data_IF_343995608085
#
_entry.id   IF_343995608085
#
_cell.length_a   1.000
_cell.length_b   1.000
_cell.length_c   1.000
_cell.angle_alpha   90.00
_cell.angle_beta   90.00
_cell.angle_gamma   90.00
#
_symmetry.space_group_name_H-M   'P 1'
#
loop_
_entity.id
_entity.type
_entity.pdbx_description
1 polymer ?
#
# COMPACT_ATOMS: atom_id res chain seq x y z
N UNK A 1 23.15 -19.99 -30.07
CA UNK A 1 23.50 -21.14 -29.47
C UNK A 1 24.25 -20.92 -28.22
N UNK A 2 25.64 -19.85 -28.49
CA UNK A 2 26.59 -20.05 -27.64
C UNK A 2 26.43 -18.71 -26.55
N UNK A 3 25.36 -18.01 -26.92
CA UNK A 3 25.00 -16.91 -26.05
C UNK A 3 23.55 -17.30 -24.99
N UNK A 4 22.56 -17.74 -25.13
CA UNK A 4 21.92 -18.47 -24.63
C UNK A 4 22.34 -19.61 -23.78
N UNK A 5 23.65 -20.11 -23.88
CA UNK A 5 24.04 -21.40 -23.16
C UNK A 5 24.95 -20.69 -22.08
N UNK A 6 25.59 -19.84 -22.67
CA UNK A 6 26.28 -18.23 -21.35
C UNK A 6 24.94 -17.54 -20.12
N UNK A 7 24.06 -17.53 -20.78
CA UNK A 7 22.85 -16.87 -20.02
C UNK A 7 22.32 -17.91 -18.85
N UNK A 8 22.39 -19.05 -19.18
CA UNK A 8 21.67 -19.90 -18.43
C UNK A 8 22.91 -20.85 -17.61
N UNK A 9 23.75 -20.64 -18.30
CA UNK A 9 25.14 -21.34 -17.20
C UNK A 9 25.80 -19.85 -15.81
N UNK A 10 25.56 -18.81 -16.32
CA UNK A 10 25.34 -17.74 -15.62
C UNK A 10 24.66 -17.27 -14.71
N UNK A 11 22.99 -18.10 -14.32
CA UNK A 11 22.24 -18.35 -13.06
C UNK A 11 22.94 -18.92 -12.24
N UNK A 12 23.92 -20.00 -12.57
CA UNK A 12 23.83 -21.09 -12.17
C UNK A 12 25.70 -21.31 -11.24
N UNK A 13 26.70 -20.54 -12.18
CA UNK A 13 27.65 -21.10 -11.92
C UNK A 13 28.76 -19.02 -11.97
N UNK A 14 29.21 -19.07 -11.05
CA UNK A 14 30.07 -17.26 -10.86
C UNK A 14 31.35 -17.46 -11.51
N UNK A 15 31.56 -19.04 -12.00
CA UNK A 15 33.05 -18.97 -12.53
C UNK A 15 32.70 -18.46 -14.27
N UNK A 16 31.57 -18.64 -14.51
CA UNK A 16 31.06 -18.45 -16.13
C UNK A 16 30.93 -16.91 -16.47
N UNK A 17 30.36 -16.22 -15.08
CA UNK A 17 30.14 -15.13 -14.64
C UNK A 17 31.83 -14.22 -14.90
N UNK A 18 32.71 -14.79 -14.36
CA UNK A 18 34.09 -14.19 -14.08
C UNK A 18 34.75 -14.65 -15.15
N UNK A 19 34.79 -15.36 -16.03
CA UNK A 19 35.53 -15.35 -17.22
C UNK A 19 34.61 -15.46 -18.91
N UNK A 20 33.44 -15.14 -18.62
CA UNK A 20 32.89 -14.80 -19.57
C UNK A 20 32.32 -13.62 -20.22
N UNK A 21 31.82 -13.17 -18.92
CA UNK A 21 31.12 -11.87 -19.18
C UNK A 21 31.81 -10.86 -19.30
N UNK A 22 33.52 -10.72 -19.56
CA UNK A 22 33.86 -9.87 -20.47
C UNK A 22 33.93 -9.75 -22.29
N UNK A 23 33.59 -10.98 -22.37
CA UNK A 23 33.62 -11.33 -24.12
C UNK A 23 31.66 -10.88 -24.47
N UNK A 24 31.26 -10.70 -23.62
CA UNK A 24 29.89 -10.40 -23.92
C UNK A 24 29.68 -8.68 -24.20
N UNK A 25 28.50 -8.53 -25.03
CA UNK A 25 28.16 -7.20 -25.42
C UNK A 25 27.30 -6.34 -23.70
N UNK A 26 27.69 -5.55 -23.49
CA UNK A 26 27.63 -4.26 -22.85
C UNK A 26 25.83 -4.44 -22.81
N UNK A 27 25.04 -4.12 -23.75
CA UNK A 27 23.84 -3.99 -23.71
C UNK A 27 22.77 -5.39 -22.89
N UNK A 28 23.51 -6.41 -23.16
CA UNK A 28 23.14 -7.56 -22.78
C UNK A 28 22.96 -7.90 -21.26
N UNK A 29 24.05 -7.31 -20.46
CA UNK A 29 24.28 -7.40 -19.36
C UNK A 29 23.27 -5.96 -18.87
N UNK A 30 22.79 -5.05 -19.24
CA UNK A 30 22.05 -4.32 -18.98
C UNK A 30 20.09 -4.69 -19.23
N UNK A 31 19.85 -5.63 -19.65
CA UNK A 31 18.68 -5.91 -20.08
C UNK A 31 18.65 -7.42 -18.96
N UNK A 32 19.59 -8.00 -18.63
CA UNK A 32 19.80 -8.85 -17.48
C UNK A 32 19.31 -8.19 -16.36
N UNK A 33 20.15 -7.04 -15.95
CA UNK A 33 20.14 -6.21 -14.17
C UNK A 33 18.22 -5.83 -14.65
N UNK A 34 17.60 -5.19 -15.60
CA UNK A 34 16.60 -4.48 -16.18
C UNK A 34 15.27 -5.78 -15.99
N UNK A 35 15.84 -7.13 -16.28
CA UNK A 35 14.78 -8.22 -16.06
C UNK A 35 15.03 -8.65 -14.49
N UNK A 36 15.99 -8.86 -14.13
CA UNK A 36 16.26 -9.24 -12.91
C UNK A 36 15.33 -8.33 -11.79
N UNK A 37 15.67 -6.61 -11.83
CA UNK A 37 14.78 -5.70 -11.53
C UNK A 37 13.03 -6.24 -11.00
N UNK A 38 12.79 -6.27 -12.75
CA UNK A 38 11.36 -6.88 -12.66
C UNK A 38 10.56 -8.13 -12.18
N UNK A 39 11.22 -9.22 -11.90
CA UNK A 39 11.47 -10.47 -11.69
C UNK A 39 11.57 -10.21 -10.35
N UNK A 40 12.38 -9.33 -9.66
CA UNK A 40 12.61 -9.04 -8.23
C UNK A 40 10.79 -8.30 -7.45
N UNK A 41 10.31 -7.54 -8.17
CA UNK A 41 9.16 -6.93 -7.52
C UNK A 41 8.18 -7.62 -8.07
N UNK A 42 7.79 -8.12 -8.56
CA UNK A 42 6.79 -9.35 -8.59
C UNK A 42 5.79 -9.81 -7.85
N UNK A 43 6.32 -9.70 -6.32
CA UNK A 43 5.66 -10.52 -5.18
C UNK A 43 5.21 -9.69 -4.77
N UNK A 44 5.75 -8.48 -4.20
CA UNK A 44 5.03 -7.30 -3.81
C UNK A 44 4.23 -6.32 -4.37
N UNK A 45 4.65 -6.80 -5.60
CA UNK A 45 3.59 -5.72 -6.57
C UNK A 45 1.73 -6.52 -6.71
N UNK A 46 2.12 -7.74 -6.64
CA UNK A 46 1.14 -8.84 -6.10
C UNK A 46 0.49 -8.59 -5.00
N UNK A 47 1.07 -8.83 -3.90
CA UNK A 47 0.82 -8.62 -2.55
C UNK A 47 -0.37 -7.23 -2.09
N UNK A 48 0.64 -6.26 -2.84
CA UNK A 48 -0.61 -5.16 -2.64
C UNK A 48 -1.79 -5.07 -3.54
N UNK A 49 -1.90 -5.52 -4.56
CA UNK A 49 -2.68 -5.98 -5.94
C UNK A 49 -3.86 -6.92 -5.27
N UNK A 50 -3.55 -7.67 -4.51
CA UNK A 50 -4.52 -8.79 -3.60
C UNK A 50 -5.26 -8.33 -2.50
N UNK A 51 -4.96 -6.74 -2.21
CA UNK A 51 -5.50 -6.79 -0.87
C UNK A 51 -6.72 -5.80 -1.63
N UNK A 52 -7.94 -6.19 -0.99
CA UNK A 52 -9.44 -6.12 -1.24
C UNK A 52 -10.10 -4.61 -0.07
N UNK A 53 -10.47 -3.61 -0.46
CA UNK A 53 -11.48 -2.62 0.28
C UNK A 53 -11.93 -3.30 1.34
N UNK A 54 -12.92 -4.32 0.18
CA UNK A 54 -14.20 -4.61 1.54
C UNK A 54 -13.28 -5.42 2.23
N UNK A 55 -12.34 -5.89 2.20
CA UNK A 55 -11.63 -6.85 3.42
C UNK A 55 -11.61 -6.48 4.88
N UNK A 56 -11.51 -5.02 4.70
CA UNK A 56 -12.08 -3.94 6.23
C UNK A 56 -13.02 -4.31 6.78
N UNK A 57 -14.20 -4.53 6.04
CA UNK A 57 -15.54 -5.09 6.86
C UNK A 57 -15.31 -5.97 7.23
N UNK A 58 -14.78 -7.42 7.15
CA UNK A 58 -14.69 -8.55 6.84
C UNK A 58 -13.81 -8.60 8.11
N UNK A 59 -12.81 -7.70 8.53
CA UNK A 59 -11.88 -7.68 9.69
C UNK A 59 -12.20 -7.95 11.16
N UNK A 60 -11.91 -8.91 12.08
CA UNK A 60 -12.32 -9.75 13.16
C UNK A 60 -12.41 -8.91 14.44
N UNK A 61 -12.22 -7.70 14.29
CA UNK A 61 -12.43 -6.58 15.49
C UNK A 61 -13.81 -5.93 14.81
N UNK A 62 -14.59 -6.08 13.84
CA UNK A 62 -15.33 -5.25 13.46
C UNK A 62 -17.12 -5.30 14.27
N UNK A 63 -17.56 -5.24 15.17
CA UNK A 63 -18.34 -5.81 15.84
C UNK A 63 -19.22 -4.76 15.71
N UNK A 64 -20.22 -4.77 14.99
CA UNK A 64 -21.43 -3.99 14.88
C UNK A 64 -21.10 -3.58 13.03
N UNK A 65 -20.11 -3.41 12.92
CA UNK A 65 -20.10 -2.59 11.22
C UNK A 65 -20.80 -3.33 10.63
N UNK A 66 -21.20 -4.46 10.16
CA UNK A 66 -22.16 -5.39 9.31
C UNK A 66 -23.74 -4.63 9.39
N UNK A 67 -24.29 -4.68 11.16
CA UNK A 67 -25.05 -4.57 11.61
C UNK A 67 -25.02 -2.98 11.52
N UNK A 68 -24.56 -1.81 11.84
CA UNK A 68 -24.49 -0.53 11.36
C UNK A 68 -24.68 -0.33 9.68
N UNK A 69 -23.78 -0.85 9.05
CA UNK A 69 -24.17 -0.40 7.36
C UNK A 69 -25.39 -1.19 6.44
N UNK A 70 -25.81 -1.76 7.31
CA UNK A 70 -27.01 -2.56 6.83
C UNK A 70 -27.98 -1.72 7.22
N UNK A 71 -28.40 -1.29 8.67
CA UNK A 71 -29.21 -0.37 9.38
C UNK A 71 -29.04 0.84 8.78
N UNK A 72 -28.00 1.50 8.45
CA UNK A 72 -27.58 2.64 7.44
C UNK A 72 -28.57 3.01 6.26
N UNK A 73 -28.16 1.78 5.70
CA UNK A 73 -28.59 1.57 4.43
C UNK A 73 -30.37 1.47 4.25
N UNK A 74 -30.90 0.82 5.02
CA UNK A 74 -32.26 0.73 5.13
C UNK A 74 -32.81 2.05 5.96
N UNK A 75 -32.51 2.61 6.94
CA UNK A 75 -33.36 3.65 7.32
C UNK A 75 -32.83 4.75 6.43
N UNK A 76 -31.61 5.26 5.64
CA UNK A 76 -31.48 6.68 4.97
C UNK A 76 -31.32 6.20 3.50
N UNK A 77 -30.89 4.98 3.25
CA UNK A 77 -30.79 5.34 2.16
C UNK A 77 -32.00 5.00 1.09
N UNK A 78 -33.12 4.16 1.72
CA UNK A 78 -34.39 4.45 1.09
C UNK A 78 -34.85 5.67 1.01
N UNK A 79 -34.64 6.61 1.92
CA UNK A 79 -35.33 7.77 2.29
C UNK A 79 -35.18 8.14 0.22
N UNK A 80 -36.49 8.82 0.13
CA UNK A 80 -37.04 9.52 -0.87
C UNK A 80 -36.14 10.98 -1.27
N UNK A 81 -36.21 11.74 -0.04
CA UNK A 81 -35.36 13.12 0.22
C UNK A 81 -34.02 13.26 0.35
N UNK A 82 -33.44 12.01 0.32
CA UNK A 82 -31.77 12.15 0.52
C UNK A 82 -31.07 11.43 -0.46
N UNK A 83 -30.34 11.65 -1.41
CA UNK A 83 -29.57 10.86 -2.41
C UNK A 83 -27.78 10.99 -2.62
N UNK A 84 -27.44 9.90 -2.53
CA UNK A 84 -25.89 10.25 -2.70
C UNK A 84 -25.67 9.35 -3.83
N UNK A 85 -25.21 10.54 -4.83
CA UNK A 85 -24.83 9.82 -6.04
C UNK A 85 -23.16 9.98 -6.41
N UNK A 86 -22.52 9.04 -6.76
CA UNK A 86 -20.92 9.44 -7.72
C UNK A 86 -21.31 9.69 -8.72
N UNK A 87 -20.73 10.76 -9.36
CA UNK A 87 -20.80 11.73 -9.99
C UNK A 87 -19.01 11.96 -11.01
N UNK A 88 -18.54 11.93 -11.96
CA UNK A 88 -17.08 12.42 -12.16
C UNK A 88 -16.13 11.84 -10.98
N UNK A 89 -16.31 10.74 -10.52
CA UNK A 89 -15.36 10.98 -9.25
C UNK A 89 -15.86 11.46 -8.11
N UNK A 90 -16.67 12.62 -7.89
CA UNK A 90 -16.78 13.10 -6.89
C UNK A 90 -18.44 12.56 -6.56
N UNK A 91 -18.39 12.31 -4.79
CA UNK A 91 -20.05 12.21 -4.80
C UNK A 91 -20.25 13.24 -4.13
N UNK A 92 -21.95 13.83 -4.70
CA UNK A 92 -22.59 14.75 -4.76
C UNK A 92 -24.14 13.99 -3.45
N UNK A 93 -24.29 14.86 -2.44
CA UNK A 93 -25.26 14.54 -1.19
C UNK A 93 -26.30 15.62 -1.93
N UNK A 94 -27.54 15.18 -1.95
CA UNK A 94 -28.52 15.96 -2.16
C UNK A 94 -29.45 15.70 -0.88
N UNK A 95 -29.99 16.79 -0.85
CA UNK A 95 -31.69 16.94 0.31
C UNK A 95 -32.31 17.44 0.09
N UNK A 96 -33.73 17.09 -0.22
CA UNK A 96 -34.45 17.89 -1.08
C UNK A 96 -35.56 18.61 0.05
N UNK A 97 -35.05 18.64 1.19
CA UNK A 97 -35.76 18.79 2.40
C UNK A 97 -34.70 20.14 3.05
N UNK A 98 -33.38 20.01 2.74
CA UNK A 98 -32.62 21.34 3.12
C UNK A 98 -31.57 21.24 2.30
N UNK A 99 -31.67 22.01 0.60
CA UNK A 99 -30.84 22.03 -0.12
C UNK A 99 -29.70 22.46 -0.03
N UNK A 100 -30.10 23.49 1.22
CA UNK A 100 -28.58 24.70 1.42
C UNK A 100 -27.98 23.76 2.43
N UNK A 101 -28.22 23.04 3.95
CA UNK A 101 -26.79 22.38 4.28
C UNK A 101 -26.73 21.51 3.46
N UNK A 102 -25.31 21.11 3.28
CA UNK A 102 -24.65 20.23 2.50
C UNK A 102 -24.14 19.53 3.32
N UNK A 103 -24.31 19.83 4.50
CA UNK A 103 -23.42 18.44 5.59
C UNK A 103 -24.55 17.54 6.52
N UNK A 104 -24.28 16.11 6.02
CA UNK A 104 -25.16 15.19 6.74
C UNK A 104 -24.62 14.07 7.49
N UNK A 105 -25.30 14.56 8.91
CA UNK A 105 -24.85 13.30 10.01
C UNK A 105 -25.82 12.46 10.19
N UNK A 106 -25.47 11.21 10.60
CA UNK A 106 -26.29 10.04 10.89
C UNK A 106 -25.17 9.24 12.21
N UNK A 107 -26.26 9.03 13.26
CA UNK A 107 -25.89 8.18 14.38
C UNK A 107 -26.85 6.56 14.26
N UNK A 108 -25.77 5.36 14.42
CA UNK A 108 -26.45 4.42 14.23
C UNK A 108 -26.58 3.93 15.57
N UNK A 109 -27.29 3.16 15.87
CA UNK A 109 -27.01 2.98 16.97
C UNK A 109 -27.52 1.69 17.65
N UNK A 110 -27.13 0.41 18.33
CA UNK A 110 -26.98 -0.84 18.46
C UNK A 110 -27.77 -0.72 19.99
N UNK A 111 -28.63 -1.18 20.72
CA UNK A 111 -29.48 -1.20 21.60
C UNK A 111 -29.05 0.86 22.19
N UNK A 112 -28.27 1.14 23.29
CA UNK A 112 -28.19 2.35 23.60
C UNK A 112 -27.04 2.94 22.90
N UNK A 113 -26.24 1.91 22.56
CA UNK A 113 -24.66 2.35 22.22
C UNK A 113 -24.43 2.83 20.86
N UNK A 114 -24.18 3.93 20.71
CA UNK A 114 -23.27 4.08 19.09
C UNK A 114 -22.47 2.93 18.12
N UNK A 115 -23.24 2.50 17.26
CA UNK A 115 -22.18 1.72 16.48
C UNK A 115 -21.55 2.05 15.13
N UNK A 116 -22.19 3.40 14.76
CA UNK A 116 -21.18 4.01 13.50
C UNK A 116 -22.08 5.39 13.16
N UNK A 117 -21.11 5.87 13.13
CA UNK A 117 -21.28 7.53 13.07
C UNK A 117 -21.46 8.11 11.37
N UNK A 118 -22.19 8.44 10.77
CA UNK A 118 -21.68 8.52 9.31
C UNK A 118 -21.90 10.02 8.99
N UNK A 119 -20.83 10.67 8.54
CA UNK A 119 -20.98 12.04 8.27
C UNK A 119 -20.38 12.30 6.53
N UNK A 120 -21.82 13.21 5.96
CA UNK A 120 -21.00 13.53 5.24
C UNK A 120 -20.50 15.20 4.82
N UNK A 121 -19.07 15.21 3.76
CA UNK A 121 -18.53 16.76 3.94
C UNK A 121 -18.31 16.76 3.00
N UNK A 122 -19.03 18.25 2.59
CA UNK A 122 -18.71 18.67 1.25
C UNK A 122 -17.26 19.36 1.23
N UNK A 123 -16.70 19.70 0.23
CA UNK A 123 -15.38 20.71 -0.16
C UNK A 123 -15.97 21.95 -0.96
N UNK A 124 -16.05 23.27 -0.03
CA UNK A 124 -15.96 24.27 -0.75
C UNK A 124 -15.19 24.92 -1.38
N UNK A 125 -15.16 25.65 -2.51
CA UNK A 125 -13.67 26.65 -3.21
C UNK A 125 -13.57 27.63 -1.56
N UNK A 126 -14.42 28.18 -0.26
CA UNK A 126 -14.02 28.91 0.77
C UNK A 126 -13.13 27.93 1.46
N UNK A 127 -13.19 26.83 1.94
CA UNK A 127 -12.52 25.69 1.93
C UNK A 127 -11.00 25.42 1.13
N UNK A 128 -11.17 26.01 0.44
CA UNK A 128 -9.69 25.50 -0.24
C UNK A 128 -8.95 27.22 0.36
N UNK A 129 -9.24 27.79 0.35
CA UNK A 129 -8.84 28.98 0.90
C UNK A 129 -7.94 29.29 2.23
N UNK A 130 -9.30 28.22 3.36
CA UNK A 130 -9.07 28.03 4.38
C UNK A 130 -7.39 27.12 4.85
N UNK A 131 -7.67 26.15 4.28
CA UNK A 131 -7.28 24.49 4.66
C UNK A 131 -6.30 24.30 3.36
N UNK A 132 -6.39 25.13 2.76
CA UNK A 132 -5.17 24.91 1.64
C UNK A 132 -5.56 23.10 0.37
N UNK A 133 -5.88 22.32 0.77
CA UNK A 133 -6.49 21.14 0.21
C UNK A 133 -7.70 20.72 1.19
N UNK A 134 -8.15 19.50 0.20
CA UNK A 134 -9.00 18.62 1.00
C UNK A 134 -8.90 17.42 1.62
N UNK A 135 -7.40 17.01 2.02
CA UNK A 135 -6.91 16.14 2.69
C UNK A 135 -6.80 16.96 4.31
N UNK A 136 -6.38 17.82 4.05
CA UNK A 136 -6.22 19.09 5.61
C UNK A 136 -7.60 19.42 6.43
N UNK A 137 -8.02 19.75 5.31
CA UNK A 137 -9.82 20.40 5.42
C UNK A 137 -10.41 18.75 6.72
N UNK A 138 -10.24 17.84 5.61
CA UNK A 138 -10.73 16.03 6.50
C UNK A 138 -9.99 16.12 7.51
N UNK A 139 -8.27 16.35 7.60
CA UNK A 139 -8.16 15.88 9.14
C UNK A 139 -8.65 16.20 9.72
N UNK A 140 -8.79 17.86 9.99
CA UNK A 140 -9.44 18.83 10.74
C UNK A 140 -10.57 18.38 11.10
N UNK A 141 -11.47 18.22 10.26
CA UNK A 141 -12.64 17.71 10.29
C UNK A 141 -12.98 16.14 11.22
N UNK A 142 -11.50 15.03 11.02
CA UNK A 142 -11.69 14.02 11.65
C UNK A 142 -11.33 14.18 12.97
N UNK A 143 -10.41 14.94 13.44
CA UNK A 143 -9.77 15.68 14.88
C UNK A 143 -11.60 16.24 15.34
N UNK A 144 -12.06 16.98 15.07
CA UNK A 144 -13.65 17.65 15.73
C UNK A 144 -14.44 16.28 15.69
N UNK A 145 -14.62 15.55 14.99
CA UNK A 145 -15.55 14.17 14.91
C UNK A 145 -14.79 13.37 16.34
N UNK A 146 -13.75 13.19 16.33
CA UNK A 146 -12.68 12.23 17.74
C UNK A 146 -13.26 13.19 18.77
N UNK A 147 -13.66 14.23 18.90
CA UNK A 147 -14.08 15.28 20.14
C UNK A 147 -15.35 15.58 20.03
N UNK A 148 -16.29 14.76 19.56
CA UNK A 148 -17.75 15.28 19.49
C UNK A 148 -18.75 14.73 20.98
N UNK A 149 -17.73 13.56 21.49
CA UNK A 149 -18.54 12.66 22.76
C UNK A 149 -17.84 12.37 23.93
N UNK A 150 -17.97 13.96 24.32
CA UNK A 150 -17.05 14.18 25.77
C UNK A 150 -17.22 13.48 26.92
N UNK A 151 -16.24 12.37 27.89
CA UNK A 151 -16.24 11.63 28.67
C UNK A 151 -17.03 11.88 29.97
N UNK A 152 -17.03 13.53 30.27
CA UNK A 152 -17.28 13.95 31.74
C UNK A 152 -16.08 14.54 32.23
N UNK A 153 -15.16 13.56 32.17
CA UNK A 153 -13.48 14.13 32.24
C UNK A 153 -12.90 14.94 31.59
N UNK A 154 -11.97 15.76 31.89
CA UNK A 154 -11.20 16.82 31.09
C UNK A 154 -10.51 15.92 29.92
N UNK A 155 -10.91 17.01 28.71
CA UNK A 155 -10.35 16.52 27.99
C UNK A 155 -10.29 14.97 27.46
N UNK A 156 -10.71 14.57 27.41
CA UNK A 156 -11.53 13.00 26.58
C UNK A 156 -12.94 12.78 26.12
N UNK A 157 -12.93 12.33 24.92
CA UNK A 157 -13.80 11.89 24.52
C UNK A 157 -13.87 10.36 23.78
N UNK A 158 -15.09 10.03 23.83
CA UNK A 158 -15.18 8.14 23.16
C UNK A 158 -15.09 8.59 21.73
N UNK A 159 -14.64 7.48 21.44
CA UNK A 159 -14.50 7.16 19.80
C UNK A 159 -15.34 5.91 19.41
N UNK A 160 -16.50 6.58 18.73
CA UNK A 160 -16.73 5.54 18.19
C UNK A 160 -16.17 5.22 16.38
N UNK A 161 -17.18 4.00 15.61
CA UNK A 161 -16.26 3.74 14.70
C UNK A 161 -16.92 5.04 13.53
N UNK A 162 -16.78 5.30 12.55
CA UNK A 162 -17.09 6.38 11.79
C UNK A 162 -16.53 5.99 10.20
N UNK A 163 -17.84 6.20 9.46
CA UNK A 163 -18.00 6.03 8.37
C UNK A 163 -18.28 7.98 7.37
N UNK A 164 -16.86 8.51 7.04
CA UNK A 164 -17.17 9.83 6.46
C UNK A 164 -17.12 10.12 4.83
N UNK A 165 -18.03 10.24 4.18
CA UNK A 165 -18.63 9.81 2.90
C UNK A 165 -18.07 12.04 2.08
N UNK A 166 -16.72 11.80 2.23
CA UNK A 166 -16.20 13.31 1.88
C UNK A 166 -16.45 13.38 0.51
N UNK A 167 -16.59 14.82 -0.49
CA UNK A 167 -16.67 14.99 -1.38
C UNK A 167 -15.95 14.12 -2.52
N UNK A 168 -14.79 13.79 -2.70
CA UNK A 168 -13.67 13.25 -3.26
C UNK A 168 -13.18 11.91 -2.65
N UNK A 169 -13.24 11.62 -1.45
CA UNK A 169 -12.56 10.86 -1.30
C UNK A 169 -13.82 9.89 0.35
N UNK A 170 -13.79 9.13 0.50
CA UNK A 170 -14.18 7.95 1.75
C UNK A 170 -13.80 7.64 2.57
N UNK A 171 -13.55 7.26 3.80
CA UNK A 171 -13.31 7.02 4.64
C UNK A 171 -13.55 6.25 5.94
N UNK A 172 -13.55 5.02 6.29
CA UNK A 172 -14.05 4.54 7.18
C UNK A 172 -12.94 4.07 8.34
N UNK A 173 -12.88 4.69 9.31
CA UNK A 173 -12.70 4.19 10.84
C UNK A 173 -13.11 3.29 11.71
N UNK A 174 -13.02 2.61 12.15
CA UNK A 174 -13.14 1.27 12.58
C UNK A 174 -12.59 1.41 14.51
N UNK A 175 -13.33 1.58 15.64
CA UNK A 175 -12.65 1.89 17.10
C UNK A 175 -13.02 0.81 17.29
N UNK A 176 -12.62 -0.13 18.38
CA UNK A 176 -12.45 -1.03 19.33
C UNK A 176 -13.73 -0.64 20.51
N UNK A 177 -14.50 -1.57 21.01
CA UNK A 177 -15.46 -1.14 22.03
C UNK A 177 -14.78 -0.24 23.33
N UNK A 178 -15.13 0.94 23.55
CA UNK A 178 -14.80 1.70 24.85
C UNK A 178 -13.55 2.41 24.27
N UNK A 179 -13.25 2.85 23.02
CA UNK A 179 -12.03 3.31 22.32
C UNK A 179 -12.11 5.27 22.72
N UNK A 180 -11.13 5.63 23.18
CA UNK A 180 -11.42 7.16 24.02
C UNK A 180 -10.00 7.81 23.57
N UNK A 181 -10.43 8.93 23.26
CA UNK A 181 -9.23 10.13 22.70
C UNK A 181 -9.16 10.92 23.62
N UNK A 182 -7.64 11.37 23.96
CA UNK A 182 -7.33 12.41 25.08
C UNK A 182 -7.06 13.69 23.78
N UNK A 183 -7.20 14.52 24.51
CA UNK A 183 -7.18 16.01 22.92
C UNK A 183 -6.71 17.56 23.90
N UNK A 184 -6.25 17.96 23.35
CA UNK A 184 -6.13 19.76 23.49
C UNK A 184 -6.61 20.29 22.80
N UNK A 185 -6.83 21.86 23.13
CA UNK A 185 -7.18 23.00 22.21
C UNK A 185 -6.32 24.06 22.43
N UNK A 186 -6.15 24.56 21.26
CA UNK A 186 -5.03 25.72 21.05
C UNK A 186 -5.54 26.62 21.88
N UNK A 187 -4.62 27.76 22.13
CA UNK A 187 -5.70 29.38 22.23
C UNK A 187 -6.23 29.94 20.99
N UNK A 188 -5.74 29.40 19.59
CA UNK A 188 -6.55 29.62 18.46
C UNK A 188 -7.81 28.48 18.24
N UNK A 189 -8.21 27.77 18.74
CA UNK A 189 -8.90 26.90 19.31
C UNK A 189 -8.83 25.60 18.34
N UNK A 190 -7.61 25.26 17.54
CA UNK A 190 -7.10 24.10 17.04
C UNK A 190 -7.04 23.21 17.85
N UNK A 191 -7.64 21.58 17.45
CA UNK A 191 -7.57 20.63 18.22
C UNK A 191 -6.43 19.71 17.71
N UNK A 192 -6.12 19.18 19.20
CA UNK A 192 -4.78 18.43 18.89
C UNK A 192 -5.15 16.92 19.99
N UNK A 193 -5.56 15.58 18.61
CA UNK A 193 -5.45 14.42 19.46
C UNK A 193 -3.84 14.67 20.17
N UNK A 194 -3.98 14.08 21.44
CA UNK A 194 -2.55 13.52 22.18
C UNK A 194 -2.48 11.89 22.30
N UNK A 195 -3.92 11.45 22.60
CA UNK A 195 -3.19 10.02 22.74
C UNK A 195 -4.58 9.71 21.98
N UNK A 196 -4.74 8.26 21.45
CA UNK A 196 -6.25 7.22 21.24
C UNK A 196 -5.97 5.67 21.72
N UNK A 197 -6.76 5.25 22.21
CA UNK A 197 -7.07 4.26 23.08
C UNK A 197 -7.55 3.38 21.77
N UNK A 198 -7.35 2.01 21.57
CA UNK A 198 -8.00 0.84 20.80
C UNK A 198 -8.18 1.89 19.42
N UNK A 199 -7.24 1.99 19.06
CA UNK A 199 -7.09 2.22 17.42
C UNK A 199 -7.62 0.99 16.56
N UNK A 200 -8.67 0.96 15.79
CA UNK A 200 -9.17 0.20 15.13
C UNK A 200 -8.37 0.34 13.36
N UNK A 201 -9.24 -0.11 12.18
CA UNK A 201 -8.45 -0.44 11.31
C UNK A 201 -9.31 0.57 10.72
N UNK A 202 -8.28 1.93 9.59
CA UNK A 202 -8.80 2.48 8.65
C UNK A 202 -8.64 2.77 7.49
N UNK A 203 -9.55 2.81 6.82
CA UNK A 203 -9.55 2.74 5.44
C UNK A 203 -9.76 4.22 4.80
N UNK A 204 -9.23 4.17 3.71
CA UNK A 204 -9.61 5.74 2.60
C UNK A 204 -9.56 5.46 1.24
N UNK A 205 -10.62 5.62 0.17
CA UNK A 205 -10.55 5.14 -0.86
C UNK A 205 -10.65 6.62 -1.48
N UNK A 206 -10.46 6.60 -3.10
CA UNK A 206 -11.55 7.61 -4.17
C UNK A 206 -12.82 6.84 -4.75
N UNK A 207 -13.78 8.20 -4.96
CA UNK A 207 -14.86 7.74 -5.98
C UNK A 207 -14.54 6.98 -7.26
N UNK A 208 -13.37 7.52 -7.91
CA UNK A 208 -12.82 7.07 -9.01
C UNK A 208 -13.26 5.39 -9.56
N UNK A 209 -13.41 5.50 -10.22
CA UNK A 209 -14.11 3.74 -11.27
C UNK A 209 -14.90 3.34 -10.80
N UNK A 210 -15.53 3.75 -9.93
CA UNK A 210 -17.27 3.72 -9.35
C UNK A 210 -18.12 4.01 -10.23
N UNK A 211 -18.98 2.87 -11.36
CA UNK A 211 -19.53 3.06 -12.62
C UNK A 211 -20.77 1.97 -11.91
N UNK A 212 -21.54 2.12 -13.13
CA UNK A 212 -23.33 1.18 -12.92
C UNK A 212 -24.21 1.82 -11.53
N UNK A 213 -24.09 0.61 -11.16
CA UNK A 213 -25.45 0.38 -9.81
C UNK A 213 -24.72 0.68 -8.71
N UNK A 214 -22.78 1.07 -8.55
CA UNK A 214 -22.43 1.65 -7.47
C UNK A 214 -22.48 3.24 -7.48
N UNK A 215 -23.08 3.94 -8.35
CA UNK A 215 -22.73 5.29 -8.80
C UNK A 215 -23.74 5.52 -7.81
N UNK A 216 -24.93 5.33 -7.51
CA UNK A 216 -26.25 5.46 -6.53
C UNK A 216 -26.31 4.88 -5.20
N UNK A 217 -25.93 5.13 -4.04
CA UNK A 217 -26.08 4.03 -2.92
C UNK A 217 -27.41 3.76 -2.77
N UNK A 218 -27.97 4.66 -2.85
CA UNK A 218 -29.72 4.13 -2.90
C UNK A 218 -29.78 2.67 -3.55
N UNK A 219 -29.52 2.58 -4.86
CA UNK A 219 -29.29 0.93 -5.13
C UNK A 219 -28.72 -0.12 -4.85
N UNK A 220 -28.12 0.53 -3.83
CA UNK A 220 -27.57 -0.75 -2.80
C UNK A 220 -28.32 -1.33 -1.86
N UNK A 221 -29.76 -0.82 -1.98
CA UNK A 221 -30.66 -1.70 -1.24
C UNK A 221 -31.85 -2.31 -2.29
N UNK A 222 -31.82 -3.51 -2.53
CA UNK A 222 -33.08 -4.12 -2.99
C UNK A 222 -32.88 -5.61 -2.43
N UNK A 223 -34.45 -5.72 -3.34
CA UNK A 223 -34.98 -7.09 -2.83
C UNK A 223 -36.43 -7.00 -2.32
N UNK A 224 -36.50 -8.37 -2.23
CA UNK A 224 -38.54 -8.30 -2.06
C UNK A 224 -38.78 -8.29 -0.41
N UNK A 225 -37.68 -8.51 1.11
CA UNK A 225 -37.93 -8.36 1.82
C UNK A 225 -36.45 -7.75 2.22
N UNK A 226 -37.01 -7.12 3.64
CA UNK A 226 -35.88 -6.28 4.83
C UNK A 226 -34.67 -7.41 4.61
N UNK A 227 -34.37 -8.13 5.30
CA UNK A 227 -33.53 -9.29 5.34
C UNK A 227 -32.59 -9.50 4.19
N UNK A 228 -33.67 -9.53 3.12
CA UNK A 228 -32.61 -9.81 1.68
C UNK A 228 -32.19 -8.27 1.27
N UNK A 229 -32.55 -7.23 1.61
CA UNK A 229 -32.04 -6.23 1.27
C UNK A 229 -30.91 -5.82 2.09
N UNK A 230 -31.13 -6.19 3.02
CA UNK A 230 -29.65 -5.76 4.37
C UNK A 230 -28.75 -6.26 3.81
N UNK A 231 -29.18 -7.89 3.32
CA UNK A 231 -27.85 -8.41 2.83
C UNK A 231 -27.21 -7.81 1.48
N UNK A 232 -27.69 -7.76 0.41
CA UNK A 232 -27.65 -7.04 -0.61
C UNK A 232 -26.99 -5.86 -0.66
N UNK A 233 -27.19 -4.72 0.50
CA UNK A 233 -26.73 -3.77 0.59
C UNK A 233 -25.26 -3.97 1.50
N UNK A 234 -25.50 -4.67 2.18
CA UNK A 234 -23.78 -5.07 2.90
C UNK A 234 -22.73 -5.56 1.60
N UNK A 235 -23.26 -6.44 0.55
CA UNK A 235 -22.76 -7.36 -0.61
C UNK A 235 -22.37 -5.98 -1.05
N UNK A 236 -22.89 -4.57 -1.31
CA UNK A 236 -22.77 -3.80 -2.64
C UNK A 236 -21.55 -2.34 -1.69
N UNK A 237 -21.69 -2.57 -0.36
CA UNK A 237 -21.01 -2.04 -0.13
C UNK A 237 -19.41 -2.72 0.36
N UNK A 238 -19.21 -3.65 0.15
CA UNK A 238 -18.10 -4.05 0.28
C UNK A 238 -17.34 -4.09 -1.10
N UNK A 239 -18.34 -4.53 -2.52
CA UNK A 239 -18.01 -4.02 -3.63
C UNK A 239 -17.68 -2.99 -3.95
N UNK A 240 -18.39 -1.54 -3.08
CA UNK A 240 -17.74 -0.44 -3.29
C UNK A 240 -16.83 0.29 -2.73
N UNK A 241 -16.58 -0.48 -1.17
CA UNK A 241 -15.07 -0.71 -1.07
C UNK A 241 -14.08 -1.03 -2.04
N UNK A 242 -14.18 -1.80 -2.51
CA UNK A 242 -13.11 -3.00 -3.23
C UNK A 242 -12.73 -1.90 -4.57
N UNK A 243 -14.10 -0.95 -5.68
CA UNK A 243 -13.75 0.07 -6.02
C UNK A 243 -12.83 1.14 -5.85
N UNK A 244 -13.37 1.65 -4.48
CA UNK A 244 -12.94 2.95 -3.86
C UNK A 244 -11.58 3.03 -3.69
N UNK A 245 -11.29 1.45 -3.47
CA UNK A 245 -9.61 1.46 -3.04
C UNK A 245 -9.28 1.12 -4.68
N UNK A 246 -9.28 1.08 -5.35
CA UNK A 246 -8.32 0.51 -6.50
C UNK A 246 -7.48 1.37 -6.80
N UNK A 247 -8.34 2.59 -6.92
CA UNK A 247 -6.80 3.81 -7.73
C UNK A 247 -6.26 3.80 -6.37
N UNK A 248 -6.04 4.01 -5.02
CA UNK A 248 -4.86 4.24 -3.80
C UNK A 248 -4.33 3.18 -4.00
N UNK A 249 -5.15 1.85 -4.45
CA UNK A 249 -4.07 0.71 -4.03
C UNK A 249 -3.11 0.31 -5.18
N UNK A 250 -3.16 0.97 -6.83
CA UNK A 250 -2.23 1.15 -7.56
C UNK A 250 -1.58 1.72 -7.39
N UNK A 251 -1.75 3.00 -6.93
CA UNK A 251 -1.05 4.04 -6.99
C UNK A 251 -0.02 3.93 -5.76
N UNK A 252 -0.32 2.58 -5.09
CA UNK A 252 0.50 2.45 -3.30
C UNK A 252 1.35 0.86 -4.23
N UNK A 253 0.85 0.37 -5.17
CA UNK A 253 1.44 -0.53 -5.93
C UNK A 253 2.85 -0.25 -6.77
N UNK A 254 2.63 0.89 -7.77
CA UNK A 254 3.37 1.80 -8.33
C UNK A 254 4.80 2.12 -7.48
N UNK A 255 3.98 3.33 -6.31
CA UNK A 255 5.09 4.00 -5.85
C UNK A 255 6.26 3.35 -5.28
N UNK A 256 5.59 1.43 -4.48
CA UNK A 256 6.53 1.15 -3.73
C UNK A 256 7.51 0.14 -4.79
N UNK A 257 7.18 -0.35 -5.43
CA UNK A 257 7.45 -0.90 -6.73
C UNK A 257 8.84 -0.38 -7.81
N UNK A 258 8.08 0.83 -7.39
CA UNK A 258 9.08 1.63 -8.52
C UNK A 258 10.56 2.06 -7.11
N UNK A 259 10.14 2.69 -6.09
CA UNK A 259 11.25 2.36 -5.13
C UNK A 259 11.90 1.56 -4.78
N UNK A 260 11.61 0.52 -4.77
CA UNK A 260 12.46 -0.61 -4.54
C UNK A 260 12.80 -0.97 -6.18
N UNK A 261 12.83 -0.24 -7.11
CA UNK A 261 13.48 -0.87 -8.61
C UNK A 261 14.67 -0.41 -8.33
N UNK A 262 14.31 1.15 -7.82
CA UNK A 262 15.25 2.24 -7.98
C UNK A 262 16.26 1.90 -6.67
N UNK A 263 16.25 1.26 -5.11
CA UNK A 263 17.39 0.41 -4.68
C UNK A 263 17.75 -0.78 -5.44
N UNK A 264 17.18 -1.50 -5.68
CA UNK A 264 17.78 -2.35 -6.42
C UNK A 264 19.42 -1.94 -7.15
N UNK A 265 18.88 -0.79 -8.14
CA UNK A 265 19.21 -0.57 -9.24
C UNK A 265 20.90 0.07 -8.18
N UNK A 266 20.76 0.94 -7.53
CA UNK A 266 21.45 1.52 -6.41
C UNK A 266 22.75 0.37 -6.20
N UNK A 267 22.23 -0.48 -5.78
CA UNK A 267 22.76 -1.86 -5.17
C UNK A 267 23.49 -2.26 -5.87
N UNK A 268 23.56 -2.61 -7.02
CA UNK A 268 23.71 -3.23 -7.89
C UNK A 268 25.64 -2.52 -8.41
N UNK A 269 25.12 -0.92 -8.42
CA UNK A 269 26.41 0.04 -8.70
C UNK A 269 27.28 0.34 -7.17
N UNK A 270 26.42 -0.14 -6.46
CA UNK A 270 27.50 0.13 -5.11
C UNK A 270 28.24 -1.24 -4.95
N UNK A 271 27.49 -2.90 -5.26
CA UNK A 271 28.38 -3.92 -5.24
C UNK A 271 29.24 -3.81 -6.37
N UNK A 272 28.90 -3.27 -7.85
CA UNK A 272 30.19 -3.10 -8.61
C UNK A 272 31.19 -2.26 -8.30
N UNK A 273 31.10 -1.39 -7.42
CA UNK A 273 31.98 -0.52 -6.86
C UNK A 273 32.75 -1.16 -6.20
N UNK A 274 32.09 -2.52 -5.00
CA UNK A 274 33.14 -3.33 -4.16
C UNK A 274 33.88 -4.30 -4.92
N UNK A 275 32.98 -4.69 -5.47
CA UNK A 275 34.21 -5.93 -6.33
C UNK A 275 35.32 -5.16 -6.90
N UNK A 276 35.19 -3.78 -7.80
CA UNK A 276 36.04 -3.09 -8.43
C UNK A 276 37.35 -2.70 -7.54
N UNK A 277 37.07 -2.31 -5.95
CA UNK A 277 37.77 -2.09 -5.26
C UNK A 277 38.62 -3.33 -4.95
N UNK A 278 37.80 -3.95 -4.38
CA UNK A 278 38.44 -5.61 -4.16
C UNK A 278 39.35 -6.35 -5.08
N UNK A 279 39.35 -5.78 -6.27
CA UNK A 279 40.14 -6.50 -7.44
C UNK A 279 41.69 -6.03 -7.36
N UNK A 280 41.38 -4.29 -6.96
CA UNK A 280 42.61 -3.82 -6.38
C UNK A 280 43.58 -3.97 -5.80
N UNK A 281 43.20 -5.00 -4.25
CA UNK A 281 43.81 -5.44 -3.33
C UNK A 281 44.78 -5.87 -3.78
N UNK A 282 46.35 -5.89 -3.33
CA UNK A 282 47.19 -6.58 -3.31
C UNK A 282 48.13 -7.86 -3.63
N UNK A 283 46.57 -8.45 -2.95
CA UNK A 283 46.21 -10.36 -3.24
C UNK A 283 45.41 -10.54 -4.18
N UNK A 284 44.74 -9.70 -4.82
CA UNK A 284 43.85 -10.23 -6.18
C UNK A 284 44.88 -10.24 -7.41
N UNK A 285 44.47 -11.63 -7.82
CA UNK A 285 45.68 -12.10 -8.75
C UNK A 285 44.61 -11.18 -10.33
N UNK A 286 43.30 -10.77 -10.36
CA UNK A 286 42.66 -10.46 -11.55
C UNK A 286 42.01 -8.87 -11.07
N UNK A 287 43.06 -8.31 -11.91
CA UNK A 287 42.63 -6.78 -12.19
C UNK A 287 41.20 -6.29 -13.22
N UNK A 288 40.23 -5.86 -12.44
CA UNK A 288 38.99 -5.41 -13.60
C UNK A 288 39.18 -4.44 -13.63
N UNK A 289 38.32 -3.44 -14.71
CA UNK A 289 38.16 -2.21 -15.03
C UNK A 289 36.71 -2.34 -14.43
N UNK A 290 36.45 -0.82 -13.59
CA UNK A 290 35.18 -0.88 -12.89
C UNK A 290 33.68 -1.57 -13.93
N UNK A 291 33.71 -1.01 -15.55
CA UNK A 291 32.83 -1.73 -16.46
C UNK A 291 32.60 -2.90 -16.48
N UNK A 292 34.34 -3.67 -16.47
CA UNK A 292 33.74 -5.02 -16.57
C UNK A 292 33.46 -5.84 -15.09
N UNK A 293 33.51 -4.82 -14.05
CA UNK A 293 32.91 -4.94 -12.62
C UNK A 293 31.38 -4.84 -12.72
N UNK A 294 30.94 -3.91 -13.08
CA UNK A 294 29.55 -4.06 -13.59
C UNK A 294 28.61 -5.24 -14.16
N UNK A 295 29.57 -5.07 -15.27
CA UNK A 295 28.97 -6.15 -16.04
C UNK A 295 28.56 -7.46 -15.54
N UNK A 296 29.74 -8.19 -14.52
CA UNK A 296 29.64 -9.10 -13.79
C UNK A 296 28.79 -9.06 -12.66
N UNK A 297 28.52 -7.89 -11.94
CA UNK A 297 26.90 -7.80 -11.30
C UNK A 297 25.78 -7.79 -12.04
N UNK A 298 26.03 -7.67 -13.34
CA UNK A 298 24.52 -7.28 -13.79
C UNK A 298 24.05 -8.73 -14.43
N UNK A 299 25.35 -9.81 -14.89
CA UNK A 299 24.78 -10.80 -15.27
C UNK A 299 24.41 -11.90 -14.38
N UNK A 300 24.95 -11.51 -13.01
CA UNK A 300 24.77 -12.56 -11.17
C UNK A 300 23.18 -12.35 -10.90
N UNK A 301 22.88 -10.93 -11.23
CA UNK A 301 21.70 -10.42 -10.83
C UNK A 301 20.28 -11.33 -11.11
N UNK A 302 20.71 -11.79 -12.15
CA UNK A 302 18.98 -12.66 -12.55
C UNK A 302 18.94 -13.77 -11.70
N UNK A 303 19.88 -14.54 -11.41
CA UNK A 303 19.53 -16.18 -10.32
C UNK A 303 18.87 -15.26 -8.39
N UNK A 304 19.42 -14.20 -7.68
CA UNK A 304 19.13 -14.09 -6.78
C UNK A 304 17.54 -13.55 -7.10
N UNK A 305 17.38 -13.05 -8.12
CA UNK A 305 15.86 -12.52 -8.63
C UNK A 305 14.73 -13.65 -8.58
N UNK A 306 15.33 -14.64 -8.96
CA UNK A 306 14.49 -15.90 -9.13
C UNK A 306 14.38 -16.53 -8.11
N UNK A 307 15.24 -16.89 -7.29
CA UNK A 307 15.48 -17.26 -5.72
C UNK A 307 14.63 -16.13 -4.88
N UNK A 308 14.56 -14.91 -5.16
CA UNK A 308 14.01 -14.06 -4.14
C UNK A 308 12.48 -14.13 -4.70
N UNK A 309 12.40 -14.45 -5.77
CA UNK A 309 10.91 -14.99 -6.18
C UNK A 309 9.82 -15.61 -5.19
N UNK A 310 10.90 -17.01 -5.34
CA UNK A 310 9.83 -18.13 -4.90
C UNK A 310 10.32 -17.78 -3.49
N UNK A 311 11.50 -17.43 -2.74
CA UNK A 311 10.85 -17.25 -1.40
C UNK A 311 10.00 -15.94 -0.93
N UNK A 312 9.98 -15.00 -1.85
CA UNK A 312 8.87 -14.12 -1.00
C UNK A 312 7.57 -14.52 -1.71
N UNK A 313 7.28 -15.58 -2.43
CA UNK A 313 5.73 -15.99 -2.44
C UNK A 313 5.57 -17.23 -1.19
N UNK A 314 6.87 -17.72 -1.06
CA UNK A 314 6.73 -18.74 0.43
C UNK A 314 6.20 -17.97 1.64
N UNK A 315 6.94 -16.62 1.41
CA UNK A 315 7.18 -16.04 3.11
C UNK A 315 7.05 -14.99 2.54
N UNK A 316 5.98 -14.18 2.93
CA UNK A 316 5.30 -12.76 2.12
C UNK A 316 5.72 -11.64 3.40
N UNK A 317 6.22 -12.18 4.38
CA UNK A 317 7.09 -11.23 5.50
C UNK A 317 8.33 -10.96 5.07
N UNK A 318 9.14 -11.40 4.35
CA UNK A 318 9.89 -11.23 3.58
C UNK A 318 10.38 -10.49 2.49
N UNK A 319 9.36 -10.29 1.50
CA UNK A 319 8.81 -9.76 0.47
C UNK A 319 10.08 -8.70 -0.01
N UNK A 320 10.02 -7.69 0.82
CA UNK A 320 10.96 -6.36 0.63
C UNK A 320 12.30 -7.00 0.44
N UNK A 321 12.97 -7.63 0.97
CA UNK A 321 14.08 -7.79 1.89
C UNK A 321 15.04 -9.02 0.97
N UNK A 322 13.93 -9.84 0.90
CA UNK A 322 14.16 -11.17 0.16
C UNK A 322 15.56 -11.54 -0.94
N UNK A 323 15.05 -10.08 -2.20
CA UNK A 323 15.83 -9.97 -3.56
C UNK A 323 17.44 -9.34 -2.76
N UNK A 324 17.15 -8.45 -2.01
CA UNK A 324 18.86 -7.76 -1.42
C UNK A 324 19.34 -9.04 -0.37
N UNK A 325 18.94 -9.51 0.22
CA UNK A 325 19.64 -10.57 0.29
C UNK A 325 20.22 -11.80 -0.05
N UNK A 326 19.57 -12.42 -0.79
CA UNK A 326 19.77 -13.30 -2.16
C UNK A 326 20.80 -12.47 -2.95
N UNK A 327 20.76 -11.45 -3.16
CA UNK A 327 21.44 -10.41 -3.94
C UNK A 327 23.21 -10.25 -3.60
N UNK A 328 22.64 -10.11 -2.29
CA UNK A 328 24.23 -9.79 -1.24
C UNK A 328 24.88 -11.27 -1.11
N UNK A 329 24.38 -12.00 -0.77
CA UNK A 329 24.66 -13.17 -0.70
C UNK A 329 25.72 -13.82 -1.96
N UNK A 330 25.21 -13.65 -3.24
CA UNK A 330 25.42 -14.20 -4.64
C UNK A 330 26.98 -13.25 -4.77
N UNK A 331 26.84 -12.08 -4.80
CA UNK A 331 27.48 -10.92 -4.69
C UNK A 331 28.82 -11.06 -3.96
N UNK A 332 28.80 -11.70 -2.59
CA UNK A 332 29.86 -11.75 -1.60
C UNK A 332 30.14 -12.88 -2.37
N UNK A 333 29.54 -14.25 -2.51
CA UNK A 333 30.19 -15.25 -2.77
C UNK A 333 31.04 -15.01 -4.49
N UNK A 334 30.63 -14.07 -5.38
CA UNK A 334 31.35 -14.09 -6.50
C UNK A 334 32.10 -13.01 -6.21
N UNK A 335 32.69 -11.86 -5.16
CA UNK A 335 33.63 -11.37 -4.61
C UNK A 335 34.66 -12.36 -4.40
N UNK A 336 34.35 -13.23 -3.59
CA UNK A 336 35.52 -14.04 -2.84
C UNK A 336 36.17 -15.26 -3.97
N UNK A 337 35.34 -15.33 -5.04
CA UNK A 337 35.76 -16.40 -6.24
C UNK A 337 36.69 -15.64 -6.94
N UNK A 338 35.92 -14.12 -7.36
CA UNK A 338 36.86 -13.47 -8.22
C UNK A 338 38.60 -12.95 -7.88
N UNK A 339 38.71 -12.69 -6.35
CA UNK A 339 39.76 -12.06 -5.59
C UNK A 339 40.42 -13.23 -4.72
N UNK A 340 39.80 -14.79 -4.75
CA UNK A 340 40.69 -15.99 -3.85
C UNK A 340 42.12 -16.09 -4.95
N UNK A 341 43.32 -16.63 -4.37
CA UNK A 341 44.30 -16.95 -5.06
C UNK A 341 44.02 -18.42 -5.49
N UNK A 342 45.05 -18.50 -6.66
CA UNK A 342 44.66 -19.54 -7.35
C UNK A 342 45.11 -20.99 -6.62
N UNK A 343 44.64 -21.86 -6.15
CA UNK A 343 45.51 -23.09 -5.49
C UNK A 343 46.29 -23.88 -5.97
N UNK A 344 46.46 -23.42 -7.37
CA UNK A 344 48.18 -23.72 -8.00
C UNK A 344 49.43 -23.20 -7.37
N UNK A 345 49.03 -21.88 -6.80
CA UNK A 345 50.18 -21.92 -6.46
C UNK A 345 51.28 -22.14 -4.72
N UNK A 346 50.81 -22.92 -4.16
CA UNK A 346 51.08 -23.61 -3.07
C UNK A 346 52.29 -25.02 -3.22
N UNK A 347 52.17 -25.32 -4.82
CA UNK A 347 53.08 -25.99 -5.48
C UNK A 347 54.95 -26.14 -5.98
N UNK A 348 54.77 -24.47 -5.75
CA UNK A 348 56.07 -24.79 -6.50
C UNK A 348 57.20 -23.72 -5.17
N UNK A 349 56.92 -23.98 -3.88
CA UNK A 349 57.89 -23.38 -3.36
C UNK A 349 58.69 -24.83 -2.02
N UNK A 350 59.36 -25.32 -2.92
CA UNK A 350 60.35 -26.13 -1.65
C UNK A 350 61.49 -25.66 -2.03
#
# INVERSE_FOLDING_TARGET
MKTIKFLFSSLISNDTVINESKHKPWWLAIVMMIVSCFVSIIPIFTSIMSVNGGSILTASENYNIDYSLKKFSLDYLTKENLSFTVENGQLIYNDSEDPTNKNFKAEIKHGEDISLLVYYVDYQTSDEVQYGSFDNMMNTKIKEFKTAYPTGAENKSYMYSMLILGKEKVYLYLYGAKAESTYTVGADGAISITNETSTGNAFSGTYEGIDGDLTNLKNFVYGDNDSLKAEHAYSKWQEFFDKAYAKPRNSLAFKYSGILLGFNVIIAFAMSLMIFLLSRTKTSIRKFKYLESLKMVFFASLSPAIVALILSLIMPSFQSMAFLMCFMLRLVWLSMKATSPSNNQTATRK
#
